data_IF_945845203970
#
_entry.id   IF_945845203970
#
_cell.length_a   1.000
_cell.length_b   1.000
_cell.length_c   1.000
_cell.angle_alpha   90.00
_cell.angle_beta   90.00
_cell.angle_gamma   90.00
#
_symmetry.space_group_name_H-M   'P 1'
#
loop_
_entity.id
_entity.type
_entity.pdbx_description
1 polymer ?
#
# COMPACT_ATOMS: atom_id res chain seq x y z
N UNK A 1 -4.89 -1.59 -8.44
CA UNK A 1 -4.91 -0.12 -8.23
C UNK A 1 -4.33 0.46 -6.75
N UNK A 2 -4.80 -0.59 -5.90
CA UNK A 2 -4.19 -0.54 -4.38
C UNK A 2 -2.69 -0.31 -3.94
N UNK A 3 -1.97 -1.82 -4.94
CA UNK A 3 -0.05 -1.43 -4.70
C UNK A 3 0.12 -0.44 -4.44
N UNK A 4 0.15 0.72 -5.58
CA UNK A 4 0.66 1.82 -5.92
C UNK A 4 0.36 2.74 -4.13
N UNK A 5 -0.77 2.84 -4.05
CA UNK A 5 -1.27 3.48 -2.94
C UNK A 5 -0.34 2.87 -1.28
N UNK A 6 -0.22 1.48 -1.73
CA UNK A 6 0.56 0.80 -0.60
C UNK A 6 2.25 1.63 -0.42
N UNK A 7 2.56 1.38 -2.10
CA UNK A 7 3.82 1.54 -1.90
C UNK A 7 4.25 3.34 -1.71
N UNK A 8 3.09 3.91 -1.65
CA UNK A 8 3.58 5.70 -1.56
C UNK A 8 3.05 5.95 0.36
N UNK A 9 2.47 4.70 0.74
CA UNK A 9 2.37 5.02 2.17
C UNK A 9 2.44 4.19 3.14
N UNK A 10 3.39 3.10 3.21
CA UNK A 10 4.38 2.04 4.18
C UNK A 10 4.90 1.45 3.11
N UNK A 11 5.91 2.22 2.72
CA UNK A 11 6.97 1.52 2.04
C UNK A 11 8.27 2.50 2.69
N UNK A 12 9.23 2.17 3.10
CA UNK A 12 10.30 2.66 3.46
C UNK A 12 11.58 2.20 2.94
N UNK A 13 11.50 2.79 1.17
CA UNK A 13 12.88 2.44 0.79
C UNK A 13 14.31 1.65 0.94
N UNK A 14 14.53 2.15 2.44
CA UNK A 14 15.77 1.96 3.18
C UNK A 14 15.59 0.65 3.59
N UNK A 15 14.51 0.59 4.33
CA UNK A 15 13.99 -0.74 5.25
C UNK A 15 13.41 -1.72 4.10
N UNK A 16 12.36 -1.48 3.64
CA UNK A 16 11.67 -2.40 2.95
C UNK A 16 11.93 -2.95 1.73
N UNK A 17 13.09 -2.78 0.90
CA UNK A 17 13.59 -3.63 -0.17
C UNK A 17 14.66 -4.91 0.17
N UNK A 18 13.73 -5.50 0.06
CA UNK A 18 14.38 -7.42 0.14
C UNK A 18 14.85 -7.94 -1.45
N UNK A 19 15.94 -7.95 -1.86
CA UNK A 19 16.64 -8.16 -2.81
C UNK A 19 16.92 -9.59 -2.99
N UNK A 20 16.43 -10.43 -3.90
CA UNK A 20 16.95 -12.11 -3.85
C UNK A 20 18.32 -12.27 -3.51
N UNK A 21 19.23 -11.39 -4.37
CA UNK A 21 20.78 -11.25 -3.20
C UNK A 21 21.47 -10.00 -3.50
N UNK A 22 21.94 -9.76 -2.45
CA UNK A 22 22.96 -8.78 -2.08
C UNK A 22 24.62 -9.20 -2.49
N UNK A 23 25.50 -8.08 -3.20
CA UNK A 23 26.67 -8.40 -3.33
C UNK A 23 27.51 -7.09 -3.70
N UNK A 24 28.48 -7.08 -2.97
CA UNK A 24 29.27 -6.21 -2.54
C UNK A 24 30.84 -5.53 -3.38
N UNK A 25 30.37 -4.86 -4.46
CA UNK A 25 31.43 -4.67 -5.48
C UNK A 25 32.13 -3.28 -5.19
N UNK A 26 33.32 -3.84 -4.80
CA UNK A 26 34.02 -2.30 -3.48
C UNK A 26 33.63 -2.00 -2.89
N UNK A 27 33.40 -0.28 -2.45
CA UNK A 27 32.31 0.28 -1.30
C UNK A 27 30.90 0.37 -1.81
N UNK A 28 30.45 -0.69 -2.82
CA UNK A 28 29.17 -0.24 -3.28
C UNK A 28 28.27 -1.67 -2.71
N UNK A 29 26.91 -1.39 -2.87
CA UNK A 29 26.20 -2.44 -2.36
C UNK A 29 25.05 -2.82 -3.67
N UNK A 30 25.13 -3.98 -4.37
CA UNK A 30 24.87 -4.33 -5.32
C UNK A 30 23.07 -5.13 -5.08
N UNK A 31 22.20 -4.50 -5.49
CA UNK A 31 20.75 -5.45 -5.40
C UNK A 31 20.63 -6.30 -6.70
N UNK A 32 20.54 -7.61 -6.31
CA UNK A 32 20.16 -8.55 -8.04
C UNK A 32 18.21 -8.76 -7.75
N UNK A 33 17.89 -8.69 -8.82
CA UNK A 33 16.60 -8.90 -8.75
C UNK A 33 16.22 -10.66 -8.80
N UNK A 34 14.71 -11.21 -8.32
CA UNK A 34 13.26 -10.18 -8.11
C UNK A 34 13.82 -9.43 -6.75
N UNK A 35 13.87 -8.25 -6.55
CA UNK A 35 13.25 -7.52 -5.34
C UNK A 35 11.92 -7.50 -5.11
N UNK A 36 11.93 -7.96 -3.69
CA UNK A 36 10.67 -7.61 -2.92
C UNK A 36 10.48 -6.06 -2.47
N UNK A 37 8.60 -5.87 -2.93
CA UNK A 37 8.93 -4.47 -1.77
C UNK A 37 7.76 -5.11 -0.73
N UNK A 38 8.28 -4.64 0.36
CA UNK A 38 7.50 -4.48 2.19
C UNK A 38 6.06 -3.50 2.30
N UNK A 39 5.20 -3.68 1.47
CA UNK A 39 4.14 -2.34 1.75
C UNK A 39 3.09 -2.83 3.02
N UNK A 40 3.46 -3.89 3.97
CA UNK A 40 2.86 -4.38 4.81
C UNK A 40 2.28 -3.47 5.83
N UNK A 41 1.47 -3.50 6.65
CA UNK A 41 1.16 -2.50 7.77
C UNK A 41 2.54 -2.78 9.03
N UNK A 42 3.25 -1.78 9.14
CA UNK A 42 4.15 -1.84 10.07
C UNK A 42 3.67 -1.39 11.36
N UNK A 43 4.08 -1.82 12.75
CA UNK A 43 3.76 -1.30 13.73
C UNK A 43 3.82 0.32 14.13
N UNK A 44 3.25 1.25 14.39
CA UNK A 44 3.15 2.84 14.57
C UNK A 44 2.80 2.84 13.21
N UNK A 45 2.33 2.51 11.88
CA UNK A 45 1.23 3.28 11.27
C UNK A 45 0.20 3.07 11.17
N UNK A 46 -0.19 4.92 10.95
CA UNK A 46 -2.00 4.79 11.23
C UNK A 46 -2.46 3.65 10.58
N UNK A 47 -3.78 3.18 11.23
CA UNK A 47 -4.90 2.30 10.24
C UNK A 47 -5.39 3.40 9.05
N UNK A 48 -5.31 2.70 8.18
CA UNK A 48 -6.64 3.44 7.03
C UNK A 48 -7.90 4.11 7.42
N UNK A 49 -8.18 4.90 6.89
CA UNK A 49 -9.72 5.56 6.78
C UNK A 49 -10.40 4.27 5.99
N UNK A 50 -11.45 3.58 7.08
CA UNK A 50 -12.66 3.34 6.48
C UNK A 50 -14.07 3.67 7.00
N UNK A 51 -15.31 3.44 6.18
CA UNK A 51 -16.35 4.33 6.18
C UNK A 51 -16.82 3.24 7.55
N UNK A 52 -17.82 3.91 8.47
CA UNK A 52 -18.73 3.62 8.97
C UNK A 52 -19.40 2.25 8.50
N UNK A 53 -19.58 1.09 8.59
CA UNK A 53 -20.56 -0.09 7.74
C UNK A 53 -21.85 0.48 7.65
N UNK A 54 -22.47 1.16 8.51
CA UNK A 54 -24.10 1.26 8.55
C UNK A 54 -24.25 2.13 7.98
N UNK A 55 -23.30 3.32 7.52
CA UNK A 55 -23.46 4.63 6.55
C UNK A 55 -22.89 4.22 5.17
N UNK A 56 -22.14 3.09 4.86
CA UNK A 56 -21.72 2.95 4.03
C UNK A 56 -23.05 1.94 3.07
N UNK A 57 -23.55 1.05 3.85
CA UNK A 57 -24.97 0.48 3.54
C UNK A 57 -25.66 1.33 3.18
N UNK A 58 -26.21 2.08 3.85
CA UNK A 58 -27.18 3.08 3.88
C UNK A 58 -26.76 4.17 2.49
N UNK A 59 -25.72 4.79 2.59
CA UNK A 59 -25.38 5.32 1.27
C UNK A 59 -25.46 4.52 -0.32
N UNK A 60 -25.27 2.86 -0.18
CA UNK A 60 -25.09 1.87 -1.00
C UNK A 60 -27.04 1.84 -1.73
N UNK A 61 -27.72 1.76 0.01
CA UNK A 61 -29.18 1.24 -0.60
C UNK A 61 -29.99 2.27 -1.22
N UNK A 62 -29.40 4.01 -1.17
CA UNK A 62 -29.97 4.98 -1.43
C UNK A 62 -28.88 5.04 -2.88
N UNK A 63 -28.59 4.93 -3.11
CA UNK A 63 -27.63 5.59 -4.42
C UNK A 63 -28.44 5.99 -5.55
N UNK A 64 -29.30 5.34 -6.50
CA UNK A 64 -29.87 4.81 -7.79
C UNK A 64 -30.71 6.46 -6.87
N UNK A 65 -31.33 6.69 -5.98
CA UNK A 65 -32.70 7.59 -5.37
C UNK A 65 -31.70 9.10 -5.58
N UNK A 66 -30.67 9.26 -5.56
CA UNK A 66 -29.68 10.47 -5.16
C UNK A 66 -29.57 10.89 -6.68
N UNK A 67 -30.03 10.02 -7.54
CA UNK A 67 -30.01 11.26 -9.24
C UNK A 67 -28.50 10.95 -9.07
N UNK A 68 -27.32 10.63 -8.62
CA UNK A 68 -25.90 10.66 -8.55
C UNK A 68 -25.63 9.61 -9.88
N UNK A 69 -26.64 9.42 -11.15
CA UNK A 69 -25.83 8.72 -12.18
C UNK A 69 -25.37 9.35 -13.49
N UNK A 70 -24.14 9.03 -13.78
CA UNK A 70 -23.12 9.35 -15.01
C UNK A 70 -23.93 9.68 -16.23
#
# INVERSE_FOLDING_TARGET
>A
MMALWGWFTRFDPYMDIHPARRELQGNKMVMHFPLLIDATWKEGYRLPVEFDPDIEQRVNDNWDSYGIGI
#
